data_IF_375837767880
#
_entry.id   IF_375837767880
#
_cell.length_a   1.000
_cell.length_b   1.000
_cell.length_c   1.000
_cell.angle_alpha   90.00
_cell.angle_beta   90.00
_cell.angle_gamma   90.00
#
_symmetry.space_group_name_H-M   'P 1'
#
loop_
_entity.id
_entity.type
_entity.pdbx_description
1 polymer ?
#
# COMPACT_ATOMS: atom_id res chain seq x y z
N UNK A 1 -8.98 1.73 -8.32
CA UNK A 1 -8.53 0.76 -7.23
C UNK A 1 -9.24 -0.15 -7.70
N UNK A 2 -8.89 -1.86 -7.50
CA UNK A 2 -9.52 -2.48 -7.88
C UNK A 2 -9.87 -4.40 -7.64
N UNK A 3 -10.59 -5.41 -7.51
CA UNK A 3 -10.06 -6.71 -7.10
C UNK A 3 -9.41 -7.76 -7.79
N UNK A 4 -8.57 -8.25 -7.45
CA UNK A 4 -7.43 -9.21 -8.31
C UNK A 4 -7.63 -10.29 -7.71
N UNK A 5 -7.74 -11.79 -8.39
CA UNK A 5 -7.48 -12.94 -7.83
C UNK A 5 -5.99 -13.03 -7.77
N UNK A 6 -5.43 -13.05 -6.07
CA UNK A 6 -3.94 -13.14 -6.21
C UNK A 6 -3.87 -14.38 -5.67
N UNK A 7 -2.89 -15.71 -6.12
CA UNK A 7 -2.54 -16.93 -5.60
C UNK A 7 -1.08 -16.47 -4.49
N UNK A 8 -1.44 -17.27 -3.41
CA UNK A 8 -0.01 -17.53 -2.80
C UNK A 8 -0.44 -18.88 -1.61
N UNK A 9 0.54 -19.76 -1.60
CA UNK A 9 0.76 -20.88 -0.49
C UNK A 9 -0.38 -21.74 -1.04
N UNK A 10 -0.88 -21.89 -2.28
CA UNK A 10 -2.12 -22.51 -3.04
C UNK A 10 -3.27 -21.78 -2.28
N UNK A 11 -3.03 -20.69 -2.29
CA UNK A 11 -4.94 -20.53 -1.92
C UNK A 11 -4.80 -19.02 -2.71
N UNK A 12 -5.72 -19.27 -3.46
CA UNK A 12 -6.76 -18.05 -4.52
C UNK A 12 -7.50 -17.88 -3.92
N UNK A 13 -7.11 -16.08 -3.06
CA UNK A 13 -8.65 -15.04 -2.97
C UNK A 13 -8.22 -13.63 -3.83
N UNK A 14 -9.77 -12.99 -4.14
CA UNK A 14 -9.78 -11.63 -4.64
C UNK A 14 -9.27 -10.85 -2.99
N UNK A 15 -8.00 -10.17 -3.71
CA UNK A 15 -7.82 -8.96 -2.86
C UNK A 15 -8.19 -7.31 -3.64
N UNK A 16 -8.09 -6.44 -2.72
CA UNK A 16 -8.23 -4.98 -3.25
C UNK A 16 -6.86 -5.15 -3.84
N UNK A 17 -6.59 -4.09 -4.70
CA UNK A 17 -5.24 -3.99 -5.66
C UNK A 17 -5.24 -2.42 -5.87
N UNK A 18 -4.17 -1.91 -6.52
CA UNK A 18 -4.37 -0.63 -7.04
C UNK A 18 -3.22 -1.00 -8.42
N UNK A 19 -4.29 -0.17 -9.53
CA UNK A 19 -3.71 -0.99 -10.61
C UNK A 19 -3.54 -2.55 -11.05
N UNK A 20 -4.25 -3.33 -10.37
CA UNK A 20 -3.75 -4.66 -10.38
C UNK A 20 -2.96 -5.13 -10.25
N UNK A 21 -2.12 -4.35 -9.14
CA UNK A 21 -0.71 -4.96 -8.50
C UNK A 21 -0.67 -4.95 -6.73
N UNK A 22 -0.08 -5.86 -6.55
CA UNK A 22 0.36 -6.47 -5.64
C UNK A 22 1.64 -7.04 -5.04
N UNK A 23 2.38 -6.16 -4.28
CA UNK A 23 2.18 -5.19 -3.97
C UNK A 23 2.04 -3.94 -4.80
N UNK A 24 1.23 -2.38 -4.45
CA UNK A 24 1.08 -1.49 -5.49
C UNK A 24 2.09 -1.14 -6.22
N UNK A 25 1.89 0.01 -7.14
CA UNK A 25 2.94 0.75 -7.91
C UNK A 25 3.48 1.45 -6.55
N UNK A 26 5.03 1.42 -7.10
CA UNK A 26 6.20 2.66 -6.62
C UNK A 26 6.21 3.84 -7.41
N UNK A 27 5.69 4.55 -6.15
CA UNK A 27 5.73 6.43 -7.15
C UNK A 27 7.16 7.00 -6.72
N UNK A 28 7.50 7.14 -7.89
CA UNK A 28 8.81 8.17 -7.51
C UNK A 28 8.89 9.56 -7.70
N UNK A 29 9.00 9.99 -7.10
CA UNK A 29 9.07 11.69 -6.79
C UNK A 29 10.46 12.40 -6.83
N UNK A 30 10.64 13.50 -6.30
CA UNK A 30 11.69 14.23 -6.27
C UNK A 30 11.25 15.38 -4.90
N UNK A 31 12.77 15.64 -4.18
CA UNK A 31 12.07 16.83 -2.99
C UNK A 31 12.10 17.99 -3.73
N UNK A 32 11.17 18.36 -3.63
CA UNK A 32 9.94 20.08 -4.17
C UNK A 32 8.97 19.50 -5.22
N UNK A 33 8.86 18.23 -5.97
CA UNK A 33 7.74 17.88 -6.25
C UNK A 33 6.47 18.29 -5.79
N UNK A 34 5.04 18.69 -6.47
CA UNK A 34 4.06 18.30 -6.31
C UNK A 34 3.61 17.11 -6.84
N UNK A 35 2.94 15.87 -6.15
CA UNK A 35 2.29 14.77 -6.60
C UNK A 35 1.00 14.80 -6.59
N UNK A 36 0.47 14.80 -8.34
CA UNK A 36 -1.30 14.36 -8.28
C UNK A 36 -1.11 12.98 -8.09
N UNK A 37 -2.10 12.57 -7.43
CA UNK A 37 -2.85 10.84 -7.53
C UNK A 37 -4.28 11.44 -7.53
N UNK A 38 -4.76 10.93 -8.83
CA UNK A 38 -6.09 10.70 -8.71
C UNK A 38 -6.64 8.99 -8.87
N UNK A 39 -7.17 9.04 -7.58
CA UNK A 39 -7.76 7.66 -7.31
C UNK A 39 -9.07 6.93 -7.32
N UNK A 40 -9.54 6.61 -7.82
CA UNK A 40 -10.81 5.92 -8.32
C UNK A 40 -11.60 4.61 -7.98
N UNK A 41 -12.35 4.51 -7.01
CA UNK A 41 -12.64 3.31 -6.59
C UNK A 41 -13.78 2.27 -7.65
N UNK A 42 -13.01 1.38 -7.77
CA UNK A 42 -13.86 0.52 -8.39
C UNK A 42 -14.39 -0.74 -7.66
N UNK A 43 -13.79 -0.56 -6.25
CA UNK A 43 -14.17 -1.74 -5.14
C UNK A 43 -15.92 -1.45 -4.45
N UNK A 44 -16.45 -2.34 -3.84
CA UNK A 44 -17.32 -2.32 -3.36
C UNK A 44 -16.94 -1.97 -1.85
N UNK A 45 -15.64 -1.56 -1.59
CA UNK A 45 -14.99 -0.98 0.05
C UNK A 45 -15.26 0.12 -0.23
N UNK A 46 -15.47 0.73 0.80
CA UNK A 46 -14.82 2.02 0.66
C UNK A 46 -13.69 2.01 1.06
N UNK A 47 -12.74 3.45 0.51
CA UNK A 47 -11.26 3.45 0.37
C UNK A 47 -10.82 5.00 0.78
N UNK A 48 -9.49 4.88 1.44
CA UNK A 48 -8.93 5.88 1.31
C UNK A 48 -7.20 5.63 1.27
N UNK A 49 -5.87 6.65 1.16
CA UNK A 49 -5.03 6.43 0.86
C UNK A 49 -4.21 7.11 1.93
N UNK A 50 -3.11 6.82 2.55
CA UNK A 50 -2.54 7.56 3.43
C UNK A 50 -1.20 7.38 2.94
N UNK A 51 -0.31 8.58 2.40
CA UNK A 51 0.89 8.85 2.31
C UNK A 51 1.91 9.14 3.18
N UNK A 52 2.16 7.41 3.80
CA UNK A 52 2.82 7.58 5.25
C UNK A 52 4.29 8.27 5.33
N UNK A 53 4.89 8.90 6.03
CA UNK A 53 5.82 9.78 6.73
C UNK A 53 5.37 10.62 5.32
N UNK A 54 4.70 11.77 4.41
CA UNK A 54 4.37 12.71 3.83
C UNK A 54 4.43 13.76 4.94
N UNK A 55 4.92 14.89 5.17
CA UNK A 55 4.40 16.08 6.14
C UNK A 55 3.27 16.77 6.16
N UNK A 56 2.83 16.77 4.98
CA UNK A 56 0.87 17.51 4.60
C UNK A 56 1.66 18.56 4.82
N UNK A 57 2.22 19.49 4.61
CA UNK A 57 2.04 20.98 5.31
C UNK A 57 1.23 21.28 4.43
N UNK A 58 0.20 21.95 4.99
CA UNK A 58 -0.59 23.15 4.88
C UNK A 58 -1.08 22.55 3.58
N UNK A 59 -1.90 20.98 3.71
CA UNK A 59 -2.36 19.44 2.70
C UNK A 59 -2.50 18.76 3.50
N UNK A 60 -3.59 19.09 4.59
CA UNK A 60 -4.18 17.78 5.47
C UNK A 60 -4.94 16.96 4.69
N UNK A 61 -6.20 18.20 3.91
CA UNK A 61 -7.38 16.67 2.89
C UNK A 61 -6.48 16.05 2.54
N UNK A 62 -5.10 16.06 1.75
CA UNK A 62 -4.51 15.15 1.07
C UNK A 62 -4.01 13.73 2.57
N UNK A 63 -4.28 13.93 3.65
CA UNK A 63 -3.45 13.29 4.61
C UNK A 63 -3.99 11.84 4.08
N UNK A 64 -5.19 11.32 4.17
CA UNK A 64 -5.48 10.10 4.11
C UNK A 64 -6.64 9.36 5.01
N UNK A 65 -6.35 9.32 6.21
CA UNK A 65 -6.77 8.79 7.39
C UNK A 65 -8.70 9.18 7.34
N UNK A 66 -9.05 8.29 7.34
CA UNK A 66 -10.73 8.20 6.63
C UNK A 66 -11.22 8.37 8.05
N UNK A 67 -12.55 8.95 7.90
CA UNK A 67 -13.01 10.24 9.29
C UNK A 67 -12.66 10.70 10.64
N UNK A 68 -10.92 10.91 9.75
CA UNK A 68 -9.97 12.23 10.64
C UNK A 68 -9.56 13.61 9.55
N UNK A 69 -9.23 12.92 8.26
CA UNK A 69 -8.79 13.98 7.34
C UNK A 69 -9.77 14.29 6.21
N UNK A 70 -10.66 13.14 6.25
CA UNK A 70 -11.49 13.16 4.85
C UNK A 70 -12.22 11.72 4.83
N UNK A 71 -13.67 12.68 4.55
CA UNK A 71 -14.94 11.08 4.15
C UNK A 71 -13.98 9.69 3.37
N UNK A 72 -14.46 8.65 3.39
CA UNK A 72 -14.39 7.47 2.45
C UNK A 72 -13.90 7.65 1.25
N UNK A 73 -13.53 7.13 0.35
CA UNK A 73 -14.14 7.09 -1.27
C UNK A 73 -14.81 6.06 -1.61
N UNK A 74 -16.00 6.57 -2.19
CA UNK A 74 -16.95 5.60 -2.08
C UNK A 74 -16.77 4.96 -3.50
N UNK A 75 -17.47 3.82 -3.76
CA UNK A 75 -17.21 2.86 -5.00
C UNK A 75 -17.81 3.79 -6.58
N UNK A 76 -17.38 4.08 -7.14
CA UNK A 76 -17.24 4.31 -8.16
C UNK A 76 -16.98 5.83 -8.51
N UNK A 77 -16.33 6.59 -7.24
CA UNK A 77 -15.82 7.77 -6.97
C UNK A 77 -14.94 7.82 -7.13
N UNK A 78 -14.19 9.16 -7.53
CA UNK A 78 -12.80 9.10 -7.90
C UNK A 78 -12.58 10.69 -6.46
N UNK A 79 -11.02 10.49 -6.49
CA UNK A 79 -10.40 11.68 -4.99
C UNK A 79 -9.03 11.62 -5.87
N UNK A 80 -8.90 13.12 -6.08
CA UNK A 80 -7.52 13.58 -5.87
C UNK A 80 -6.77 14.14 -5.09
N UNK A 81 -5.76 13.12 -4.29
CA UNK A 81 -4.41 14.02 -3.70
C UNK A 81 -3.62 15.16 -4.04
N UNK A 82 -3.67 15.62 -3.63
CA UNK A 82 -2.24 16.99 -4.08
C UNK A 82 -1.92 17.07 -3.29
N UNK A 83 -0.62 17.43 -3.40
CA UNK A 83 0.41 17.79 -2.07
C UNK A 83 1.71 17.59 -2.34
N UNK A 84 2.14 18.97 -1.87
CA UNK A 84 3.97 19.45 -2.18
C UNK A 84 5.23 18.91 -1.41
N UNK A 85 6.14 17.76 -2.15
CA UNK A 85 7.19 17.29 -0.99
C UNK A 85 8.18 17.96 -0.45
N UNK A 86 7.94 18.67 0.64
CA UNK A 86 8.95 19.65 1.26
C UNK A 86 9.83 19.03 2.32
N UNK A 87 10.85 18.72 1.77
CA UNK A 87 12.25 18.79 3.08
C UNK A 87 12.49 17.68 3.59
N UNK A 88 12.10 16.52 2.70
CA UNK A 88 12.00 15.50 2.74
C UNK A 88 12.84 14.62 1.73
N UNK A 89 13.79 13.71 1.46
CA UNK A 89 14.23 12.70 0.66
C UNK A 89 14.50 11.12 1.32
N UNK A 90 14.44 10.32 0.67
CA UNK A 90 14.55 8.86 0.88
C UNK A 90 13.56 7.71 0.75
N UNK A 91 13.23 7.13 1.47
CA UNK A 91 12.31 5.76 1.09
C UNK A 91 10.95 5.97 2.39
N UNK A 92 10.09 6.63 1.46
CA UNK A 92 8.65 6.46 2.36
C UNK A 92 8.27 5.34 1.96
N UNK A 93 6.70 5.63 2.40
CA UNK A 93 5.68 4.09 1.67
C UNK A 93 3.68 4.57 1.46
N UNK A 94 3.25 4.17 0.62
CA UNK A 94 1.85 4.41 0.83
C UNK A 94 1.22 3.66 1.00
N UNK A 95 -0.12 3.43 2.09
CA UNK A 95 -1.28 2.76 2.00
C UNK A 95 -2.34 2.46 2.22
N UNK A 96 -3.62 2.07 1.97
CA UNK A 96 -4.86 2.28 2.62
C UNK A 96 -4.94 2.76 3.86
N UNK A 97 -5.81 3.45 4.26
CA UNK A 97 -5.98 4.42 5.67
C UNK A 97 -7.29 4.22 5.82
N UNK A 98 -8.12 2.61 6.12
CA UNK A 98 -9.10 2.66 6.50
C UNK A 98 -9.30 1.06 6.05
N UNK A 99 -10.00 0.41 7.70
CA UNK A 99 -10.18 -1.31 7.20
C UNK A 99 -8.64 -1.65 7.38
N UNK A 100 -9.20 -2.87 7.41
CA UNK A 100 -7.65 -4.12 7.32
C UNK A 100 -6.85 -3.69 5.82
N UNK A 101 -7.41 -3.20 5.33
CA UNK A 101 -6.66 -2.65 3.64
C UNK A 101 -5.69 -2.77 3.34
N UNK A 102 -4.66 -2.18 4.04
CA UNK A 102 -3.33 -1.80 4.41
C UNK A 102 -2.46 -3.18 4.05
N UNK A 103 -3.06 -4.32 4.09
CA UNK A 103 -2.82 -6.03 3.95
C UNK A 103 -2.62 -6.39 3.07
N UNK A 104 -3.30 -5.32 1.97
CA UNK A 104 -2.89 -5.47 0.14
C UNK A 104 -2.75 -4.64 -0.68
N UNK A 105 -3.52 -3.60 -0.24
CA UNK A 105 -3.72 -1.86 -0.85
C UNK A 105 -2.23 -0.91 0.14
N UNK A 106 -0.74 -1.22 -0.40
CA UNK A 106 0.27 -0.26 -0.32
C UNK A 106 1.53 -0.53 -1.48
N UNK A 107 2.60 0.55 -1.34
CA UNK A 107 3.24 0.39 -2.19
C UNK A 107 4.49 1.49 -1.81
N UNK A 108 5.68 1.44 -2.40
CA UNK A 108 7.02 2.28 -1.71
C UNK A 108 6.58 3.48 -2.61
N UNK A 109 7.12 4.88 -1.89
CA UNK A 109 6.88 5.86 -2.19
C UNK A 109 8.33 6.45 -1.84
N UNK A 110 9.60 6.30 -3.13
CA UNK A 110 10.89 6.98 -3.16
C UNK A 110 10.85 8.48 -3.54
N UNK A 111 11.45 9.29 -2.89
CA UNK A 111 11.97 10.71 -2.74
C UNK A 111 13.35 10.95 -3.02
N UNK A 112 13.58 10.75 -4.18
CA UNK A 112 14.88 11.08 -5.06
C UNK A 112 15.44 12.47 -4.55
N UNK A 113 16.85 13.18 -4.73
CA UNK A 113 16.96 14.49 -4.31
C UNK A 113 16.42 15.48 -5.12
N UNK A 114 16.69 16.51 -5.00
CA UNK A 114 15.91 17.64 -5.21
C UNK A 114 17.46 17.56 -7.26
N UNK A 115 16.79 18.29 -7.82
CA UNK A 115 17.38 17.92 -9.32
C UNK A 115 18.84 18.43 -9.03
N UNK A 116 20.11 18.38 -9.28
CA UNK A 116 21.17 19.32 -9.55
C UNK A 116 21.67 19.00 -7.84
N UNK A 117 21.36 18.46 -6.60
CA UNK A 117 21.33 17.31 -5.56
C UNK A 117 22.00 16.80 -5.54
N UNK A 118 23.13 15.94 -5.10
CA UNK A 118 23.51 14.53 -4.67
C UNK A 118 23.05 14.39 -3.98
N UNK A 119 23.08 12.88 -3.71
CA UNK A 119 23.33 12.14 -2.61
C UNK A 119 24.53 12.47 -1.74
N UNK A 120 23.86 12.21 0.02
CA UNK A 120 25.55 12.80 0.67
C UNK A 120 26.13 11.40 0.83
N UNK A 121 26.19 10.50 -0.13
CA UNK A 121 27.19 9.57 -0.33
C UNK A 121 27.35 9.01 -1.92
N UNK A 122 27.92 8.63 -2.22
CA UNK A 122 28.16 7.89 -3.39
C UNK A 122 27.49 7.58 -4.51
N UNK A 123 26.59 8.03 -5.35
CA UNK A 123 25.27 7.64 -6.14
C UNK A 123 25.89 6.24 -5.98
N UNK A 124 24.45 5.35 -5.83
CA UNK A 124 24.61 3.91 -5.90
C UNK A 124 24.54 2.90 -7.24
N UNK A 125 24.81 2.24 -7.39
CA UNK A 125 25.14 1.16 -8.93
C UNK A 125 23.43 0.96 -8.92
N UNK A 126 23.17 0.09 -7.65
CA UNK A 126 21.69 -0.01 -8.12
C UNK A 126 20.97 0.19 -6.73
N UNK A 127 19.38 0.44 -6.83
CA UNK A 127 18.38 0.67 -6.02
C UNK A 127 17.87 -0.10 -5.95
N UNK A 128 16.89 -1.46 -4.95
CA UNK A 128 16.20 -2.07 -4.68
C UNK A 128 15.58 -1.98 -3.92
N UNK A 129 14.50 -1.89 -4.03
CA UNK A 129 13.04 -1.64 -3.01
C UNK A 129 12.31 -2.78 -2.74
N UNK A 130 12.66 -3.61 -0.94
CA UNK A 130 12.23 -4.48 -0.55
C UNK A 130 10.79 -3.71 0.40
N UNK A 131 10.05 -4.14 0.35
CA UNK A 131 8.79 -4.02 0.99
C UNK A 131 7.80 -5.31 1.59
N UNK A 132 8.86 -5.11 3.03
CA UNK A 132 7.90 -6.61 4.31
C UNK A 132 6.86 -6.47 4.19
N UNK A 133 5.93 -7.72 4.14
CA UNK A 133 4.88 -7.37 4.81
C UNK A 133 3.96 -8.95 4.95
N UNK A 134 2.54 -9.16 5.22
CA UNK A 134 2.29 -10.01 5.63
C UNK A 134 0.96 -10.53 4.60
N UNK A 135 0.43 -11.68 4.79
CA UNK A 135 0.25 -13.17 3.75
C UNK A 135 -1.37 -13.66 4.96
N UNK A 136 -2.75 -13.77 4.40
CA UNK A 136 -3.54 -14.45 5.24
C UNK A 136 -4.15 -15.29 3.98
N UNK A 137 -4.24 -16.26 4.09
CA UNK A 137 -5.26 -16.98 3.18
C UNK A 137 -6.68 -16.27 3.44
N UNK A 138 -7.24 -16.25 4.65
CA UNK A 138 -8.42 -15.78 4.84
C UNK A 138 -8.71 -14.49 4.60
N UNK A 139 -9.71 -13.93 3.77
CA UNK A 139 -10.17 -12.49 4.02
C UNK A 139 -9.72 -11.82 4.97
N UNK A 140 -8.61 -10.80 4.88
CA UNK A 140 -8.09 -10.07 5.89
C UNK A 140 -9.09 -9.10 6.87
N UNK A 141 -10.82 -8.29 5.92
CA UNK A 141 -11.18 -8.19 6.92
C UNK A 141 -12.74 -8.97 7.47
N UNK A 142 -12.36 -10.77 6.94
CA UNK A 142 -13.29 -11.46 8.05
C UNK A 142 -12.00 -11.85 9.25
N UNK A 143 -11.12 -11.97 9.36
CA UNK A 143 -10.23 -11.92 10.28
C UNK A 143 -10.25 -10.99 11.41
N UNK A 144 -10.10 -9.22 10.92
CA UNK A 144 -10.46 -8.85 12.01
C UNK A 144 -11.85 -8.10 12.41
N UNK A 145 -12.66 -8.92 11.28
CA UNK A 145 -14.48 -8.98 12.22
C UNK A 145 -14.97 -9.79 13.19
N UNK A 146 -14.18 -11.00 12.94
CA UNK A 146 -14.12 -12.08 14.15
C UNK A 146 -13.18 -11.71 15.10
N UNK A 147 -12.05 -11.35 15.22
CA UNK A 147 -11.53 -10.57 16.46
C UNK A 147 -12.56 -9.86 17.42
N UNK A 148 -12.58 -8.60 16.33
CA UNK A 148 -14.02 -7.50 17.14
C UNK A 148 -15.15 -8.18 17.87
N UNK A 149 -15.81 -9.04 16.82
CA UNK A 149 -16.84 -9.75 17.82
C UNK A 149 -16.59 -10.60 18.79
N UNK A 150 -15.33 -11.41 18.77
CA UNK A 150 -15.24 -11.76 19.73
C UNK A 150 -14.57 -11.52 21.09
N UNK A 151 -13.89 -10.45 20.96
CA UNK A 151 -13.13 -9.27 21.93
C UNK A 151 -11.63 -10.33 21.92
N UNK A 152 -11.02 -11.30 21.03
CA UNK A 152 -9.71 -11.70 21.27
C UNK A 152 -8.94 -11.18 20.41
N UNK A 153 -7.86 -11.48 20.36
CA UNK A 153 -6.90 -11.15 19.36
C UNK A 153 -7.16 -11.68 17.97
N UNK A 154 -6.82 -11.18 17.00
CA UNK A 154 -7.04 -11.85 15.03
C UNK A 154 -5.83 -12.49 15.58
N UNK A 155 -6.26 -13.34 14.42
CA UNK A 155 -5.29 -14.54 14.32
C UNK A 155 -4.09 -14.24 12.74
N UNK A 156 -2.78 -14.89 13.44
CA UNK A 156 -1.70 -14.46 12.77
C UNK A 156 -1.73 -14.80 11.56
N UNK A 157 -0.64 -14.03 10.54
CA UNK A 157 -0.18 -14.04 9.55
C UNK A 157 -0.16 -16.00 8.92
N UNK A 158 -0.20 -15.89 7.75
CA UNK A 158 0.01 -17.26 7.57
C UNK A 158 1.17 -17.62 6.61
N UNK A 159 1.93 -16.32 6.14
CA UNK A 159 2.99 -15.98 6.12
C UNK A 159 3.61 -14.56 6.15
N UNK A 160 4.87 -14.39 6.11
CA UNK A 160 5.80 -12.99 6.07
C UNK A 160 6.18 -13.09 4.51
N UNK A 161 6.36 -11.84 4.01
CA UNK A 161 6.44 -11.87 2.71
C UNK A 161 7.51 -10.67 2.38
N UNK A 162 8.41 -11.12 1.24
CA UNK A 162 9.16 -9.63 0.65
C UNK A 162 8.80 -9.57 -0.50
N UNK A 163 8.39 -8.37 -0.99
CA UNK A 163 7.65 -7.85 -1.96
C UNK A 163 6.40 -8.74 -2.57
N UNK A 164 5.37 -8.70 -1.39
CA UNK A 164 4.57 -10.16 -1.85
C UNK A 164 5.16 -11.32 -2.37
N UNK A 165 6.23 -11.73 -1.73
CA UNK A 165 5.95 -13.48 -1.93
C UNK A 165 6.54 -13.75 -0.86
N UNK A 166 6.06 -14.84 0.19
CA UNK A 166 6.57 -15.50 1.08
C UNK A 166 8.03 -16.14 0.80
N UNK A 167 8.24 -16.72 0.00
CA UNK A 167 9.24 -17.03 -0.39
C UNK A 167 9.80 -17.40 -2.00
N UNK A 168 10.85 -18.15 -2.20
CA UNK A 168 10.82 -18.78 -3.66
C UNK A 168 10.02 -19.32 -4.50
N UNK A 169 9.11 -18.17 -5.74
CA UNK A 169 8.38 -18.88 -6.79
C UNK A 169 8.40 -20.67 -6.76
N UNK A 170 9.93 -21.40 -7.05
CA UNK A 170 9.91 -22.56 -7.72
C UNK A 170 9.75 -23.71 -6.59
N UNK A 171 10.02 -23.65 -5.70
CA UNK A 171 9.83 -24.37 -4.34
C UNK A 171 8.41 -25.21 -4.03
N UNK A 172 7.51 -24.31 -4.19
CA UNK A 172 5.93 -24.58 -3.91
C UNK A 172 5.34 -24.98 -5.00
N UNK A 173 5.31 -26.15 -5.18
CA UNK A 173 4.45 -27.16 -6.13
C UNK A 173 3.40 -27.71 -5.06
N UNK A 174 2.20 -26.83 -5.34
CA UNK A 174 0.83 -26.94 -5.22
C UNK A 174 0.59 -28.29 -5.34
N UNK A 175 0.30 -29.30 -4.58
CA UNK A 175 -0.10 -30.27 -4.84
C UNK A 175 -1.71 -30.23 -5.47
N UNK A 176 -1.70 -30.84 -6.76
CA UNK A 176 -2.92 -30.89 -7.83
C UNK A 176 -3.97 -31.75 -6.64
N UNK A 177 -4.88 -30.76 -6.54
CA UNK A 177 -6.27 -31.65 -6.34
C UNK A 177 -6.82 -32.31 -7.26
#
# INVERSE_FOLDING_TARGET
IQLKNVSRLCHSKPIVTVNGQFPGPTIYAREGDTVLVNLTNHVKYNLSIHWHGIRQLRTGWADGPAYITQCPIQTGQSYTYNFTITGQRGTLFWHAHILWLRATVYGALIILPRRHVPYPFPKPHKEITLILGEWWNSDVEAVINEAVKSGGAPNMSDAHTINGKPGPLGTFTCPMK
#
